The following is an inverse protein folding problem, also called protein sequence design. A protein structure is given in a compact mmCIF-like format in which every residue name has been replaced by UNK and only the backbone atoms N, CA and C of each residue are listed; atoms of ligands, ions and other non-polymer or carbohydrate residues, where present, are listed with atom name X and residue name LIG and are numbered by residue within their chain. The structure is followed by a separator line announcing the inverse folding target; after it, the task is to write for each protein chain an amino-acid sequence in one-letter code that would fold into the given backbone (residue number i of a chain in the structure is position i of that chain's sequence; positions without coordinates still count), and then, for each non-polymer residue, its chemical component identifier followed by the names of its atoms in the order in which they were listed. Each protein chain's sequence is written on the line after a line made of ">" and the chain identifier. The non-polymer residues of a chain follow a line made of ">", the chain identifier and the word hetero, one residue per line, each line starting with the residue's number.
data_IF_279460552900
#
_entry.id   IF_279460552900
#
_cell.length_a   1.000
_cell.length_b   1.000
_cell.length_c   1.000
_cell.angle_alpha   90.00
_cell.angle_beta   90.00
_cell.angle_gamma   90.00
#
_symmetry.space_group_name_H-M   'P 1'
#
loop_
_entity.id
_entity.type
_entity.pdbx_description
1 polymer ?
#
# COMPACT_ATOMS: atom_id res chain seq x y z
N UNK A 1 14.54 -9.52 5.27
CA UNK A 1 13.57 -9.87 3.73
C UNK A 1 14.23 -9.26 2.93
N UNK A 2 14.13 -9.46 1.76
CA UNK A 2 14.51 -8.57 0.83
C UNK A 2 12.99 -8.36 -0.26
N UNK A 3 12.58 -7.36 -0.19
CA UNK A 3 11.50 -6.60 -0.91
C UNK A 3 11.34 -6.78 -2.48
N UNK A 4 9.91 -7.14 -3.06
CA UNK A 4 10.22 -7.06 -4.53
C UNK A 4 10.54 -5.93 -5.46
N UNK A 5 10.67 -5.52 -6.01
CA UNK A 5 11.08 -4.69 -7.42
C UNK A 5 9.99 -3.60 -7.35
N UNK A 6 9.06 -3.89 -7.43
CA UNK A 6 7.63 -2.94 -7.33
C UNK A 6 7.75 -2.48 -6.21
N UNK A 7 7.81 -3.10 -4.85
CA UNK A 7 7.84 -2.51 -3.66
C UNK A 7 8.74 -1.70 -3.53
N UNK A 8 9.68 -1.86 -4.17
CA UNK A 8 11.08 -0.88 -3.76
C UNK A 8 10.74 0.46 -4.60
N UNK A 9 10.26 0.00 -5.57
CA UNK A 9 9.87 1.32 -6.39
C UNK A 9 8.80 2.47 -6.24
N UNK A 10 7.76 2.10 -4.92
CA UNK A 10 6.84 2.04 -4.69
C UNK A 10 7.22 3.22 -3.04
N UNK A 11 8.12 2.22 -2.79
CA UNK A 11 8.73 2.63 -1.10
C UNK A 11 9.36 4.33 -1.42
N UNK A 12 9.85 4.33 -2.70
CA UNK A 12 11.51 5.19 -3.24
C UNK A 12 10.72 6.50 -3.64
N UNK A 13 9.30 5.91 -4.13
CA UNK A 13 8.84 6.95 -4.54
C UNK A 13 7.66 7.74 -3.79
N UNK A 14 7.73 6.97 -2.14
CA UNK A 14 6.43 7.76 -1.06
C UNK A 14 7.78 8.25 -0.70
N UNK A 15 8.63 7.87 -0.54
CA UNK A 15 9.93 9.19 0.40
C UNK A 15 10.06 9.69 -0.19
N UNK A 16 10.39 9.70 -1.75
CA UNK A 16 10.69 11.33 -2.34
C UNK A 16 9.52 12.30 -2.48
N UNK A 17 8.04 11.70 -2.41
CA UNK A 17 6.90 12.94 -2.46
C UNK A 17 6.82 13.04 -0.49
N UNK A 18 7.37 12.67 0.15
CA UNK A 18 7.20 13.00 1.63
C UNK A 18 8.86 14.09 2.16
N UNK A 19 9.47 13.68 1.21
CA UNK A 19 11.37 14.61 1.95
C UNK A 19 11.15 15.39 2.42
N UNK A 20 10.22 16.95 1.75
CA UNK A 20 9.98 17.90 2.09
C UNK A 20 8.56 18.27 2.88
N UNK A 21 8.41 17.31 3.53
CA UNK A 21 6.95 17.67 4.44
C UNK A 21 7.63 17.41 5.59
N UNK A 22 7.46 18.17 6.88
CA UNK A 22 7.89 18.31 8.02
C UNK A 22 7.22 16.98 8.61
N UNK A 23 7.98 15.61 9.30
CA UNK A 23 7.54 14.49 10.05
C UNK A 23 6.79 15.08 11.17
N UNK A 24 5.39 14.31 10.90
CA UNK A 24 4.50 14.33 12.26
C UNK A 24 3.51 12.92 12.41
N UNK A 25 2.34 12.74 12.75
CA UNK A 25 2.17 12.21 13.27
C UNK A 25 1.12 10.88 12.07
N UNK A 26 1.52 9.50 12.06
CA UNK A 26 0.73 8.87 10.67
C UNK A 26 -0.31 7.86 11.59
N UNK A 27 -0.89 7.65 10.60
CA UNK A 27 -1.87 5.82 10.80
C UNK A 27 -1.58 5.39 9.37
N UNK A 28 -1.30 4.04 9.79
CA UNK A 28 -1.13 2.94 8.33
C UNK A 28 -2.06 1.89 8.59
N UNK A 29 -3.18 1.78 7.41
CA UNK A 29 -4.03 1.23 7.54
C UNK A 29 -3.35 -0.11 6.75
N UNK A 30 -3.66 -1.16 6.75
CA UNK A 30 -3.17 -2.74 6.39
C UNK A 30 -1.72 -2.70 6.01
N UNK A 31 -1.24 -2.76 7.65
CA UNK A 31 0.31 -2.72 7.80
C UNK A 31 0.87 -3.58 7.50
N UNK A 32 0.43 -4.99 7.10
CA UNK A 32 1.16 -6.46 6.79
C UNK A 32 2.03 -6.42 7.19
N UNK A 33 3.31 -6.44 7.16
CA UNK A 33 4.85 -6.95 7.39
C UNK A 33 5.42 -5.44 8.30
N UNK A 34 4.98 -4.38 7.83
CA UNK A 34 5.24 -3.28 8.80
C UNK A 34 6.31 -2.58 7.74
N UNK A 35 6.74 -2.75 6.38
CA UNK A 35 7.96 -2.09 5.64
C UNK A 35 7.54 -0.87 5.22
N UNK A 36 5.95 -0.39 5.41
CA UNK A 36 5.62 0.85 5.07
C UNK A 36 6.31 1.40 6.04
N UNK A 37 5.28 1.11 7.38
CA UNK A 37 6.34 2.02 8.36
C UNK A 37 7.68 2.01 9.05
N UNK A 38 8.51 1.22 8.33
CA UNK A 38 9.69 1.36 8.57
C UNK A 38 9.93 2.57 8.18
N UNK A 39 9.72 2.32 6.97
CA UNK A 39 10.19 3.65 5.94
C UNK A 39 10.05 4.96 6.62
N UNK A 40 8.30 5.07 6.94
CA UNK A 40 7.66 6.39 7.35
C UNK A 40 8.54 6.79 9.38
N UNK A 41 9.29 5.61 9.44
CA UNK A 41 9.89 5.64 11.24
C UNK A 41 11.38 6.06 11.21
N UNK A 42 11.96 5.53 9.72
CA UNK A 42 13.14 5.87 9.04
C UNK A 42 13.46 7.51 8.75
N UNK A 43 12.02 8.10 8.62
CA UNK A 43 12.16 9.57 7.75
C UNK A 43 11.75 10.46 9.00
N UNK A 44 11.45 9.99 10.65
CA UNK A 44 10.98 10.57 11.34
C UNK A 44 10.07 10.85 11.87
N UNK A 45 8.73 10.30 11.08
CA UNK A 45 7.87 10.16 11.62
C UNK A 45 7.19 9.05 12.70
N UNK A 46 6.40 9.35 13.39
CA UNK A 46 5.82 8.39 14.16
C UNK A 46 4.52 8.25 14.36
N UNK A 47 3.90 7.44 14.78
CA UNK A 47 2.88 6.57 14.64
C UNK A 47 1.96 5.16 15.06
N UNK A 48 1.08 5.02 14.59
CA UNK A 48 0.31 3.95 14.66
C UNK A 48 -0.43 3.16 13.68
N UNK A 49 -0.06 1.49 13.38
CA UNK A 49 -0.01 0.89 12.41
C UNK A 49 -1.38 0.22 12.69
N UNK A 50 -2.40 -0.04 12.10
CA UNK A 50 -3.79 -1.23 12.09
C UNK A 50 -3.64 -2.66 10.97
N UNK A 51 -3.92 -3.43 11.59
CA UNK A 51 -3.80 -4.71 11.17
C UNK A 51 -4.81 -5.79 11.33
N UNK A 52 -5.75 -6.34 10.82
CA UNK A 52 -6.45 -7.44 11.20
C UNK A 52 -5.57 -8.47 11.49
N UNK A 53 -4.67 -8.89 10.82
CA UNK A 53 -3.89 -10.48 10.75
C UNK A 53 -3.19 -10.29 12.08
N UNK A 54 -3.26 -11.31 12.88
CA UNK A 54 -2.20 -11.46 14.16
C UNK A 54 -1.04 -11.63 14.20
N UNK A 55 -0.94 -12.74 12.94
CA UNK A 55 0.72 -12.78 12.64
C UNK A 55 1.41 -11.78 11.96
N UNK A 56 0.75 -10.82 10.71
CA UNK A 56 1.27 -9.35 10.48
C UNK A 56 1.37 -8.99 11.58
N UNK A 57 0.14 -7.84 12.14
CA UNK A 57 0.40 -7.43 13.59
C UNK A 57 1.88 -7.91 14.55
N UNK A 58 2.54 -9.13 14.37
CA UNK A 58 3.38 -9.49 15.55
C UNK A 58 4.18 -9.44 14.20
N UNK A 59 5.12 -9.32 13.16
CA UNK A 59 6.19 -9.26 12.30
C UNK A 59 6.08 -7.51 12.29
N UNK A 60 5.15 -6.98 11.70
CA UNK A 60 4.96 -5.61 11.80
C UNK A 60 5.72 -4.68 13.10
N UNK A 61 5.11 -5.64 14.45
CA UNK A 61 6.06 -4.70 15.76
C UNK A 61 7.14 -5.39 15.75
N UNK A 62 7.76 -6.63 15.62
CA UNK A 62 9.07 -7.00 15.68
C UNK A 62 10.18 -6.26 14.77
N UNK A 63 9.25 -6.35 13.68
CA UNK A 63 10.27 -5.00 11.96
C UNK A 63 10.66 -3.78 13.02
N UNK A 64 9.50 -3.33 13.83
CA UNK A 64 9.76 -1.94 13.99
C UNK A 64 9.81 -1.72 15.48
N UNK A 65 10.90 -2.96 16.34
CA UNK A 65 10.61 -3.33 17.66
C UNK A 65 11.38 -2.21 18.19
N UNK A 66 12.16 -1.22 17.82
CA UNK A 66 13.07 0.40 18.36
C UNK A 66 12.18 0.88 18.85
N UNK A 67 11.54 1.75 17.74
CA UNK A 67 10.10 2.44 17.15
C UNK A 67 9.18 2.24 18.67
N UNK A 68 8.75 0.51 18.60
CA UNK A 68 7.80 0.39 20.01
C UNK A 68 8.74 0.39 20.42
N UNK A 69 9.77 -0.25 20.77
CA UNK A 69 10.40 0.36 22.33
C UNK A 69 10.55 1.68 23.10
N UNK A 70 10.60 2.92 21.84
CA UNK A 70 10.94 4.01 22.13
C UNK A 70 9.60 4.60 22.13
N UNK A 71 8.31 4.09 22.01
CA UNK A 71 6.93 4.64 22.11
C UNK A 71 6.66 5.40 20.96
N UNK A 72 7.19 5.54 20.10
CA UNK A 72 7.36 6.16 18.75
C UNK A 72 6.39 5.64 17.74
N UNK A 73 5.74 4.02 17.71
CA UNK A 73 5.26 3.15 17.04
C UNK A 73 4.50 2.60 17.98
N UNK A 74 3.30 2.17 17.59
CA UNK A 74 2.67 0.72 17.86
C UNK A 74 1.84 0.54 16.41
N UNK A 75 1.46 -1.15 16.66
CA UNK A 75 0.84 -2.00 15.94
C UNK A 75 -0.65 -2.65 16.73
N UNK A 76 -1.85 -1.74 16.46
CA UNK A 76 -3.34 -2.67 16.61
C UNK A 76 -3.73 -3.34 15.94
N UNK A 77 -3.85 -4.88 16.77
CA UNK A 77 -4.64 -5.51 15.76
C UNK A 77 -6.25 -5.87 16.02
N UNK A 78 -6.48 -4.40 15.56
CA UNK A 78 -8.30 -4.31 15.46
C UNK A 78 -8.57 -3.86 13.66
N UNK A 79 -9.89 -3.86 13.40
CA UNK A 79 -10.45 -3.39 12.97
C UNK A 79 -10.12 -2.06 12.99
N UNK A 80 -10.08 -1.62 11.79
CA UNK A 80 -9.33 0.12 11.83
C UNK A 80 -10.74 0.99 11.58
N UNK A 81 -11.86 0.24 10.99
CA UNK A 81 -13.40 0.99 10.42
C UNK A 81 -14.01 1.01 11.65
N UNK A 82 -13.40 0.16 12.63
CA UNK A 82 -14.36 0.19 14.05
C UNK A 82 -14.09 0.80 15.22
N UNK A 83 -12.66 1.71 14.72
CA UNK A 83 -12.08 2.50 15.65
C UNK A 83 -12.02 4.03 15.71
N UNK A 84 -12.12 4.61 16.70
CA UNK A 84 -12.03 6.63 16.74
C UNK A 84 -10.61 6.76 17.19
N UNK A 85 -10.50 8.00 16.43
CA UNK A 85 -8.84 8.62 16.44
C UNK A 85 -8.67 8.99 17.61
N UNK A 86 -7.88 8.48 18.28
CA UNK A 86 -7.14 9.07 19.42
C UNK A 86 -7.08 10.83 19.99
N UNK A 87 -6.00 10.57 18.61
CA UNK A 87 -6.05 12.23 18.04
C UNK A 87 -5.55 12.35 16.56
N UNK A 88 -5.74 13.46 15.89
CA UNK A 88 -5.92 13.81 14.80
C UNK A 88 -4.43 13.43 14.24
N UNK A 89 -4.49 12.63 12.70
CA UNK A 89 -2.99 12.35 12.32
C UNK A 89 -2.54 13.45 11.21
N UNK A 90 -1.43 13.56 11.03
CA UNK A 90 -0.74 14.46 10.03
C UNK A 90 -0.60 13.68 8.28
N UNK A 91 -0.70 12.38 8.49
CA UNK A 91 -1.10 11.60 7.44
C UNK A 91 -1.34 10.27 7.82
N UNK A 92 -2.35 9.71 6.45
CA UNK A 92 -3.09 8.49 6.92
C UNK A 92 -2.53 7.61 5.22
N UNK A 93 -1.83 7.02 5.57
CA UNK A 93 -1.61 5.57 4.50
C UNK A 93 -2.09 4.76 4.21
N UNK A 94 -2.75 4.20 3.23
CA UNK A 94 -2.59 2.68 3.13
C UNK A 94 -2.22 1.94 1.56
N UNK A 95 -1.84 0.46 1.60
CA UNK A 95 -1.09 0.05 0.56
C UNK A 95 -1.72 -0.77 0.35
N UNK A 96 -2.68 -1.30 -0.98
CA UNK A 96 -3.20 -2.26 -1.46
C UNK A 96 -4.10 -2.60 -0.33
N UNK A 97 -5.15 -1.95 0.06
CA UNK A 97 -6.11 -1.87 0.71
C UNK A 97 -7.61 -1.77 0.35
N UNK A 98 -7.54 -0.85 -0.66
CA UNK A 98 -9.14 0.24 -0.60
C UNK A 98 -9.90 -1.05 -1.74
N UNK A 99 -8.97 -1.85 -2.72
CA UNK A 99 -9.71 -2.36 -3.42
C UNK A 99 -10.52 -3.70 -2.91
N UNK A 100 -9.54 -4.43 -1.44
CA UNK A 100 -11.10 -5.09 -0.94
C UNK A 100 -12.04 -4.75 -0.43
N UNK A 101 -12.34 -3.30 -0.83
CA UNK A 101 -13.80 -2.90 -0.26
C UNK A 101 -15.02 -3.13 -1.27
N UNK A 102 -16.17 -3.52 -1.33
CA UNK A 102 -16.99 -2.76 -2.23
C UNK A 102 -17.26 -1.44 -2.43
N UNK A 103 -19.12 -1.00 -3.36
CA UNK A 103 -18.91 0.72 -3.16
C UNK A 103 -18.97 1.29 -1.54
N UNK A 104 -19.53 0.63 -0.69
CA UNK A 104 -20.50 0.94 0.15
C UNK A 104 -19.38 0.88 1.43
N UNK A 105 -18.23 -0.21 1.42
CA UNK A 105 -17.24 -0.37 2.37
C UNK A 105 -16.16 0.75 1.79
N UNK A 106 -15.87 1.17 0.22
CA UNK A 106 -15.31 2.08 0.24
C UNK A 106 -15.50 3.59 0.55
N UNK A 107 -16.15 3.72 0.76
CA UNK A 107 -17.31 5.33 1.05
C UNK A 107 -17.06 5.06 1.98
N UNK A 108 -17.33 4.20 3.74
CA UNK A 108 -16.97 4.07 4.88
C UNK A 108 -15.60 4.51 5.17
N UNK A 109 -14.80 3.58 4.46
CA UNK A 109 -13.62 3.97 4.59
C UNK A 109 -13.01 5.57 4.34
N UNK A 110 -13.38 5.85 3.19
CA UNK A 110 -13.18 7.34 3.41
C UNK A 110 -13.50 8.19 4.08
N UNK A 111 -14.59 8.09 4.57
CA UNK A 111 -15.39 8.55 5.47
C UNK A 111 -14.54 8.79 6.72
N UNK A 112 -13.98 7.65 7.11
CA UNK A 112 -13.02 7.11 8.44
C UNK A 112 -11.98 7.76 7.96
N UNK A 113 -11.32 8.03 7.13
CA UNK A 113 -10.26 8.73 6.52
C UNK A 113 -10.16 10.58 7.03
N UNK A 114 -11.56 11.16 6.82
CA UNK A 114 -12.27 12.30 7.03
C UNK A 114 -11.78 12.80 9.02
N UNK A 115 -12.34 11.39 9.49
CA UNK A 115 -12.50 11.58 11.07
C UNK A 115 -10.69 11.61 11.38
N UNK A 116 -10.27 10.72 10.74
CA UNK A 116 -8.33 10.73 11.09
C UNK A 116 -7.62 11.51 11.00
N UNK A 117 -7.91 12.45 9.75
CA UNK A 117 -6.79 13.21 9.23
C UNK A 117 -7.28 14.66 10.27
N UNK A 118 -6.13 15.26 10.18
CA UNK A 118 -5.88 16.84 10.76
C UNK A 118 -6.26 17.65 10.02
N UNK A 119 -6.62 18.97 10.43
CA UNK A 119 -6.73 19.60 9.52
C UNK A 119 -6.19 20.46 8.36
N UNK A 120 -5.09 20.14 8.49
CA UNK A 120 -3.82 19.93 7.71
C UNK A 120 -3.06 18.25 7.18
N UNK A 121 -3.90 17.42 7.53
CA UNK A 121 -3.42 16.39 7.03
C UNK A 121 -3.57 15.89 5.42
N UNK A 122 -2.51 14.65 4.81
CA UNK A 122 -2.70 14.53 3.93
C UNK A 122 -2.87 12.79 4.31
N UNK A 123 -4.01 12.14 2.74
CA UNK A 123 -4.24 10.90 2.69
C UNK A 123 -3.50 10.21 1.69
N UNK A 124 -2.72 9.18 1.83
CA UNK A 124 -2.11 8.62 0.67
C UNK A 124 -2.61 7.50 0.53
N UNK A 125 -3.31 6.91 -0.63
CA UNK A 125 -3.39 5.48 -1.32
C UNK A 125 -2.13 4.95 -2.70
N UNK A 126 -2.00 3.91 -1.85
CA UNK A 126 -1.55 3.23 -3.27
C UNK A 126 -2.23 1.77 -3.56
N UNK A 127 -3.11 1.73 -4.55
CA UNK A 127 -4.11 1.22 -4.98
C UNK A 127 -3.53 0.14 -6.33
N UNK A 128 -3.92 -0.98 -6.90
CA UNK A 128 -4.03 -1.79 -7.82
C UNK A 128 -4.38 -0.69 -9.39
N UNK A 129 -4.04 -0.63 -9.91
CA UNK A 129 -3.68 0.25 -11.16
C UNK A 129 -4.20 -0.75 -12.65
N UNK A 130 -4.41 0.21 -13.65
CA UNK A 130 -4.89 -0.90 -15.02
C UNK A 130 -6.07 -2.15 -14.89
N UNK A 131 -6.84 -1.47 -14.67
CA UNK A 131 -8.53 -2.59 -14.69
C UNK A 131 -7.95 -3.59 -16.19
N UNK A 132 -7.34 -3.33 -17.20
CA UNK A 132 -7.26 -3.90 -18.26
C UNK A 132 -5.90 -4.84 -18.07
N UNK A 133 -5.24 -5.01 -16.46
CA UNK A 133 -4.40 -5.98 -16.26
C UNK A 133 -5.01 -7.02 -15.12
N UNK A 134 -6.12 -7.05 -15.02
CA UNK A 134 -7.13 -8.11 -14.10
C UNK A 134 -6.46 -8.96 -14.53
N UNK A 135 -6.15 -10.45 -13.46
CA UNK A 135 -5.51 -11.21 -13.58
C UNK A 135 -5.74 -12.38 -12.12
N UNK A 136 -4.88 -13.14 -12.01
CA UNK A 136 -5.37 -14.26 -11.37
C UNK A 136 -4.99 -13.36 -10.01
N UNK A 137 -3.77 -12.82 -9.58
CA UNK A 137 -3.34 -12.10 -8.67
C UNK A 137 -4.93 -11.48 -7.44
N UNK A 138 -5.80 -10.48 -8.66
CA UNK A 138 -6.59 -10.39 -7.97
C UNK A 138 -8.09 -10.86 -7.48
N UNK A 139 -8.39 -12.09 -8.40
CA UNK A 139 -8.80 -13.13 -7.89
C UNK A 139 -8.51 -13.94 -6.70
N UNK A 140 -7.42 -13.74 -6.45
CA UNK A 140 -6.44 -15.00 -5.37
C UNK A 140 -6.53 -13.77 -3.96
N UNK A 141 -6.32 -12.83 -4.22
CA UNK A 141 -6.26 -11.60 -3.08
C UNK A 141 -7.64 -11.11 -2.76
N UNK A 142 -8.74 -11.68 -3.76
CA UNK A 142 -9.68 -10.81 -3.47
C UNK A 142 -10.26 -9.75 -3.57
N UNK A 143 -9.67 -9.20 -4.37
CA UNK A 143 -9.95 -7.69 -4.81
C UNK A 143 -11.38 -7.58 -5.75
N UNK A 144 -12.27 -6.33 -5.34
CA UNK A 144 -13.28 -6.32 -5.91
C UNK A 144 -12.84 -5.35 -7.35
N UNK A 145 -12.06 -4.94 -7.23
CA UNK A 145 -11.95 -4.03 -8.08
C UNK A 145 -9.94 -3.55 -8.66
N UNK A 146 -9.69 -2.77 -9.89
CA UNK A 146 -8.29 -2.24 -10.16
C UNK A 146 -9.25 -0.89 -10.27
N UNK A 147 -8.17 -0.10 -10.37
CA UNK A 147 -8.51 1.22 -10.32
C UNK A 147 -7.80 1.88 -11.80
N UNK A 148 -8.42 2.71 -13.13
CA UNK A 148 -7.67 3.64 -13.75
C UNK A 148 -7.88 4.77 -12.77
N UNK A 149 -6.84 5.80 -13.53
CA UNK A 149 -6.39 7.48 -12.73
C UNK A 149 -8.05 7.81 -12.69
N UNK A 150 -8.76 8.30 -13.76
CA UNK A 150 -9.93 9.05 -14.21
C UNK A 150 -11.23 8.13 -12.94
N UNK A 151 -11.21 6.62 -13.03
CA UNK A 151 -12.23 5.84 -11.93
C UNK A 151 -11.79 6.46 -10.40
N UNK A 152 -10.78 6.86 -9.91
CA UNK A 152 -10.47 6.74 -9.13
C UNK A 152 -10.45 7.72 -8.02
N UNK A 153 -9.84 9.17 -9.46
CA UNK A 153 -10.17 10.69 -9.01
C UNK A 153 -11.38 10.69 -8.81
N UNK A 154 -12.48 10.59 -9.85
CA UNK A 154 -14.07 10.57 -9.94
C UNK A 154 -14.44 10.18 -8.42
N UNK A 155 -14.16 8.74 -8.31
CA UNK A 155 -14.74 8.39 -6.75
C UNK A 155 -14.26 9.03 -5.99
N UNK A 156 -12.82 9.55 -5.33
CA UNK A 156 -12.61 10.73 -4.52
C UNK A 156 -13.84 11.68 -4.57
N UNK A 157 -13.21 12.14 -5.62
CA UNK A 157 -13.90 13.77 -5.71
C UNK A 157 -15.18 13.87 -5.26
N UNK A 158 -16.10 12.18 -5.68
CA UNK A 158 -17.44 11.89 -5.64
C UNK A 158 -17.67 12.02 -4.05
N UNK A 159 -16.67 11.73 -3.20
CA UNK A 159 -17.16 11.64 -1.84
C UNK A 159 -16.16 12.61 -1.18
N UNK A 160 -16.33 13.89 -1.95
CA UNK A 160 -15.72 15.19 -1.56
C UNK A 160 -14.53 15.09 -0.66
N UNK A 161 -13.36 14.41 -1.26
CA UNK A 161 -12.08 14.46 -1.96
C UNK A 161 -11.58 15.56 -2.42
N UNK A 162 -10.35 16.24 -2.39
CA UNK A 162 -9.94 16.67 -3.67
C UNK A 162 -8.56 16.33 -4.02
N UNK A 163 -8.39 15.56 -4.77
CA UNK A 163 -6.85 14.79 -5.53
C UNK A 163 -6.07 15.82 -5.74
N UNK A 164 -4.75 16.10 -4.76
CA UNK A 164 -3.76 16.84 -5.60
C UNK A 164 -2.61 15.99 -6.18
N UNK A 165 -2.24 14.61 -5.86
CA UNK A 165 -1.46 14.36 -6.79
C UNK A 165 -1.76 12.82 -7.32
N UNK A 166 -1.87 12.43 -8.50
CA UNK A 166 -1.69 10.92 -8.73
C UNK A 166 -0.70 11.11 -9.70
N UNK A 167 -0.03 9.47 -9.40
CA UNK A 167 0.82 8.85 -10.44
C UNK A 167 0.60 7.17 -10.53
N UNK A 168 0.85 6.99 -11.91
CA UNK A 168 1.36 5.51 -12.26
C UNK A 168 2.58 5.06 -11.76
N UNK A 169 3.01 3.82 -10.91
CA UNK A 169 3.91 3.67 -10.57
C UNK A 169 4.46 2.07 -11.25
N UNK A 170 5.78 1.32 -10.98
CA UNK A 170 6.01 0.40 -11.69
C UNK A 170 6.69 0.35 -12.90
N UNK A 171 5.50 0.84 -13.36
CA UNK A 171 5.81 0.96 -15.11
C UNK A 171 7.21 1.47 -15.63
N UNK A 172 8.03 0.99 -16.21
CA UNK A 172 7.33 -0.56 -17.38
C UNK A 172 7.65 -1.97 -16.40
N UNK A 173 8.41 -1.71 -15.52
CA UNK A 173 9.21 -2.84 -14.98
C UNK A 173 8.01 -4.17 -14.73
N UNK A 174 6.88 -3.92 -13.93
CA UNK A 174 6.24 -4.74 -13.15
C UNK A 174 5.36 -5.05 -13.91
N UNK A 175 5.18 -4.57 -15.43
CA UNK A 175 4.33 -5.14 -16.86
C UNK A 175 5.29 -5.90 -17.29
N UNK A 176 6.72 -5.86 -17.60
CA UNK A 176 7.14 -7.11 -17.84
C UNK A 176 7.37 -8.06 -17.41
N UNK A 177 7.45 -8.20 -16.02
CA UNK A 177 7.49 -9.23 -15.31
C UNK A 177 5.98 -9.67 -14.74
N UNK A 178 4.97 -9.04 -15.26
CA UNK A 178 3.90 -9.50 -14.82
C UNK A 178 3.15 -10.86 -15.77
N UNK A 179 3.78 -11.32 -16.73
CA UNK A 179 3.54 -12.83 -17.30
C UNK A 179 4.42 -14.08 -16.48
N UNK A 180 5.70 -13.60 -15.82
CA UNK A 180 6.26 -14.60 -14.99
C UNK A 180 5.24 -14.56 -13.45
N UNK A 181 4.91 -13.34 -12.95
CA UNK A 181 4.09 -13.35 -11.96
C UNK A 181 3.13 -14.32 -11.86
N UNK A 182 2.57 -14.40 -12.94
CA UNK A 182 1.00 -14.87 -13.04
C UNK A 182 1.41 -16.27 -13.13
N UNK A 183 2.42 -16.92 -13.58
CA UNK A 183 3.17 -17.89 -13.77
C UNK A 183 3.25 -19.02 -12.37
N UNK A 184 4.00 -17.54 -11.40
CA UNK A 184 4.56 -18.02 -10.39
C UNK A 184 3.41 -18.33 -9.05
N UNK A 185 2.41 -17.82 -9.27
CA UNK A 185 1.34 -17.30 -8.26
C UNK A 185 0.10 -18.78 -8.62
N UNK A 186 0.03 -18.69 -10.34
CA UNK A 186 -0.84 -20.18 -10.61
C UNK A 186 -0.59 -21.20 -9.99
N UNK A 187 1.24 -21.13 -10.15
CA UNK A 187 1.83 -22.73 -9.47
C UNK A 187 1.75 -22.63 -8.08
N UNK A 188 1.80 -21.68 -7.16
CA UNK A 188 1.80 -21.77 -5.89
C UNK A 188 0.59 -21.91 -4.95
N UNK A 189 -0.57 -21.30 -5.53
CA UNK A 189 -1.78 -20.53 -5.08
C UNK A 189 -2.86 -21.15 -5.78
N UNK A 190 -3.03 -22.31 -6.37
CA UNK A 190 -4.03 -22.96 -7.35
C UNK A 190 -5.03 -23.19 -6.23
N UNK A 191 -5.12 -23.75 -5.57
CA UNK A 191 -5.96 -24.44 -4.06
C UNK A 191 -6.85 -22.73 -3.69
N UNK A 192 -5.94 -21.79 -3.62
CA UNK A 192 -6.96 -20.79 -3.02
C UNK A 192 -7.80 -20.06 -3.53
N UNK A 193 -7.90 -20.36 -5.03
CA UNK A 193 -9.32 -20.08 -5.69
C UNK A 193 -10.75 -20.57 -5.11
N UNK A 194 -10.60 -21.53 -4.50
CA UNK A 194 -11.89 -21.98 -3.74
C UNK A 194 -11.74 -21.77 -2.42
N UNK A 195 -11.46 -20.65 -1.51
CA UNK A 195 -11.38 -19.94 -0.78
C UNK A 195 -12.71 -19.02 -0.90
N UNK A 196 -13.32 -18.17 0.45
CA UNK A 196 -14.36 -17.46 0.21
C UNK A 196 -13.76 -15.61 0.04
N UNK A 197 -14.23 -14.54 -0.44
CA UNK A 197 -13.25 -13.31 -0.67
C UNK A 197 -12.91 -13.02 0.95
N UNK A 198 -13.57 -13.25 2.06
CA UNK A 198 -13.27 -12.97 3.09
C UNK A 198 -11.97 -13.26 3.28
N UNK A 199 -11.60 -14.77 3.39
CA UNK A 199 -10.89 -15.68 3.72
C UNK A 199 -9.62 -15.12 2.71
N UNK A 200 -9.64 -14.96 1.59
CA UNK A 200 -8.73 -14.52 0.34
C UNK A 200 -8.12 -13.19 0.64
N UNK A 201 -8.88 -11.79 1.13
CA UNK A 201 -8.57 -11.11 1.63
C UNK A 201 -7.70 -10.83 2.99
N UNK A 202 -8.54 -11.84 3.88
CA UNK A 202 -7.38 -11.91 5.30
C UNK A 202 -5.73 -12.39 4.85
N UNK A 203 -5.54 -13.35 4.02
CA UNK A 203 -4.58 -13.92 3.72
C UNK A 203 -3.98 -13.28 3.04
N UNK A 204 -4.14 -12.35 2.44
CA UNK A 204 -3.39 -11.62 1.41
C UNK A 204 -2.02 -11.22 1.49
N UNK A 205 -2.07 -10.60 2.78
CA UNK A 205 -1.01 -10.11 3.51
C UNK A 205 0.24 -11.27 3.71
N UNK A 206 -0.40 -12.45 4.05
CA UNK A 206 0.45 -13.66 4.25
C UNK A 206 1.04 -14.53 3.20
N UNK A 207 0.89 -14.03 1.89
CA UNK A 207 1.66 -14.59 0.88
C UNK A 207 2.63 -14.67 0.59
N UNK A 208 3.15 -15.74 0.58
CA UNK A 208 4.72 -15.98 0.47
C UNK A 208 5.09 -16.97 -0.91
N UNK A 209 5.19 -16.41 -2.31
CA UNK A 209 5.51 -16.80 -3.37
C UNK A 209 6.81 -17.03 -3.91
N UNK A 210 8.13 -17.60 -4.10
CA UNK A 210 8.85 -18.11 -4.22
C UNK A 210 9.31 -17.35 -5.56
N UNK A 211 10.35 -16.64 -5.67
CA UNK A 211 11.00 -15.73 -6.96
C UNK A 211 9.93 -14.38 -7.18
N UNK A 212 8.98 -13.91 -5.96
CA UNK A 212 7.65 -12.74 -6.12
C UNK A 212 8.24 -12.45 -4.95
N UNK A 213 7.36 -12.83 -4.17
CA UNK A 213 7.48 -12.09 -2.90
C UNK A 213 8.60 -12.78 -1.80
N UNK A 214 9.45 -13.97 -2.02
CA UNK A 214 10.52 -13.96 -1.37
C UNK A 214 11.53 -14.52 -1.91
N UNK A 215 12.72 -14.08 -1.93
CA UNK A 215 14.05 -14.09 -2.70
C UNK A 215 15.04 -14.96 -1.80
N UNK A 216 16.03 -15.62 -2.14
CA UNK A 216 17.43 -15.74 -1.52
C UNK A 216 18.70 -14.09 -1.25
N UNK A 217 18.67 -14.72 -0.08
CA UNK A 217 19.36 -13.23 0.27
C UNK A 217 20.75 -12.91 -0.67
N UNK A 218 21.44 -13.35 -1.76
CA UNK A 218 21.86 -12.77 -2.52
C UNK A 218 21.25 -11.99 -3.33
N UNK A 219 20.38 -12.12 -3.63
CA UNK A 219 19.20 -11.36 -4.60
C UNK A 219 18.99 -9.58 -3.89
N UNK A 220 19.70 -9.86 -2.72
CA UNK A 220 19.85 -7.83 -1.85
C UNK A 220 20.55 -7.26 -2.43
N UNK A 221 22.01 -7.70 -3.06
CA UNK A 221 22.87 -6.89 -3.98
C UNK A 221 22.24 -6.51 -5.10
N UNK A 222 21.01 -6.92 -5.87
CA UNK A 222 20.20 -6.02 -7.43
C UNK A 222 19.11 -5.83 -6.79
N UNK A 223 18.64 -5.97 -5.68
CA UNK A 223 17.00 -5.42 -5.24
C UNK A 223 17.57 -4.67 -4.07
N UNK A 224 17.84 -3.35 -4.24
CA UNK A 224 17.80 -2.51 -3.21
C UNK A 224 17.80 -1.05 -3.55
N UNK A 225 17.73 -0.19 -3.34
CA UNK A 225 17.15 1.81 -3.41
C UNK A 225 18.26 2.03 -4.67
N UNK A 226 19.79 1.91 -4.40
CA UNK A 226 20.91 2.31 -4.97
C UNK A 226 20.90 1.59 -6.37
N UNK A 227 20.84 0.33 -6.59
CA UNK A 227 20.68 -0.33 -7.71
C UNK A 227 19.71 -0.39 -8.66
N UNK A 228 17.79 0.08 -7.99
CA UNK A 228 16.67 0.24 -8.56
C UNK A 228 16.95 1.98 -8.35
N UNK A 229 17.96 2.91 -8.23
CA UNK A 229 17.81 4.09 -8.78
C UNK A 229 17.10 4.26 -9.81
N UNK A 230 17.97 3.67 -11.66
CA UNK A 230 17.76 3.86 -12.51
C UNK A 230 16.54 3.84 -13.10
N UNK A 231 15.81 2.63 -12.19
CA UNK A 231 14.36 2.19 -12.63
C UNK A 231 13.18 2.84 -11.97
N UNK A 232 13.56 3.58 -10.66
CA UNK A 232 12.90 4.68 -10.42
C UNK A 232 12.66 5.98 -11.03
N UNK A 233 13.59 6.20 -11.44
CA UNK A 233 13.84 7.72 -12.48
C UNK A 233 13.14 7.47 -13.63
N UNK A 234 12.74 5.93 -14.59
CA UNK A 234 12.41 5.55 -15.38
C UNK A 234 10.71 5.60 -15.42
N UNK A 235 10.38 4.98 -13.80
CA UNK A 235 9.12 5.30 -13.43
C UNK A 235 8.43 6.35 -13.33
N UNK A 236 9.18 7.46 -13.19
CA UNK A 236 8.50 9.22 -13.00
C UNK A 236 8.64 9.22 -14.18
N UNK A 237 9.28 9.29 -15.42
CA UNK A 237 8.74 9.50 -16.71
C UNK A 237 8.05 9.31 -16.99
N UNK A 238 7.45 7.94 -16.48
CA UNK A 238 6.13 7.01 -17.33
C UNK A 238 5.30 7.55 -16.27
N UNK A 239 5.01 8.45 -15.17
CA UNK A 239 4.03 8.22 -14.66
C UNK A 239 2.55 8.74 -14.86
N UNK A 240 2.58 9.05 -15.75
CA UNK A 240 1.36 8.93 -16.48
C UNK A 240 0.48 7.68 -17.03
N UNK A 241 1.48 6.63 -17.46
CA UNK A 241 1.26 5.93 -18.14
C UNK A 241 0.07 5.03 -17.91
N UNK A 242 -1.29 4.68 -18.82
CA UNK A 242 -2.47 4.17 -18.56
C UNK A 242 -2.31 2.85 -17.50
N UNK A 243 -1.23 1.83 -18.07
CA UNK A 243 -1.02 0.65 -17.99
C UNK A 243 -0.20 0.34 -16.27
N UNK A 244 -0.16 1.04 -15.83
CA UNK A 244 0.37 1.63 -14.65
C UNK A 244 -0.17 0.78 -13.53
N UNK A 245 0.49 -0.36 -13.43
CA UNK A 245 0.01 -1.63 -11.98
C UNK A 245 -0.07 -1.24 -10.83
N UNK A 246 0.19 -0.09 -10.13
CA UNK A 246 -0.37 0.71 -9.02
C UNK A 246 -0.33 2.16 -9.50
N UNK A 247 -1.37 2.69 -8.87
CA UNK A 247 -1.68 4.10 -8.91
C UNK A 247 -1.31 4.42 -7.10
N UNK A 248 -0.31 5.44 -7.09
CA UNK A 248 0.02 6.33 -6.14
C UNK A 248 -0.75 7.59 -5.93
N UNK A 249 -1.92 8.13 -4.99
CA UNK A 249 -2.67 8.98 -5.03
C UNK A 249 -2.08 9.83 -3.71
N UNK A 250 -2.32 11.27 -3.77
CA UNK A 250 -2.46 11.78 -2.87
C UNK A 250 -3.39 12.83 -2.49
N UNK A 251 -4.55 13.07 -1.45
CA UNK A 251 -5.89 13.21 -1.32
C UNK A 251 -5.82 14.43 -0.09
N UNK A 252 -7.02 15.08 -0.16
CA UNK A 252 -7.22 16.13 0.99
C UNK A 252 -8.80 16.28 1.26
N UNK A 253 -9.05 16.43 2.50
CA UNK A 253 -10.94 17.04 2.87
C UNK A 253 -10.95 18.22 1.21
N UNK A 254 -11.97 18.32 0.75
CA UNK A 254 -12.39 19.43 -0.51
C UNK A 254 -12.66 20.55 0.56
N UNK A 255 -13.26 20.73 1.54
CA UNK A 255 -13.70 21.78 2.36
C UNK A 255 -13.37 22.06 3.61
N UNK A 256 -11.85 21.81 3.66
CA UNK A 256 -10.83 22.38 4.51
C UNK A 256 -9.88 23.32 4.18
#
# INVERSE_FOLDING_TARGET
>A
MILPPGTILQLMYLKERLRDLPPGRFAEIGVGHGHLSACLLAMGWRGTGFELDPDSSRAANERNSDAVASGRYQVRNVDWLETDPDAPVDLLVSCMVLEHFDDAGEALYLEQCRQWLSARGLGILLVPGSPEDWGIEDDIAGHYRRYSRESLETRLTSLGWRVQHIAGLTFPLSNVLLPVSNLLVRRAEATRQAWSMADRTLASGKRTVAGKTSFPDWVGLVLNEVVMYPLHQVQKLFRGAKRALVLYTEFVPENR
#
